data_IF_602234441287
#
_entry.id   IF_602234441287
#
_cell.length_a   1.000
_cell.length_b   1.000
_cell.length_c   1.000
_cell.angle_alpha   90.00
_cell.angle_beta   90.00
_cell.angle_gamma   90.00
#
_symmetry.space_group_name_H-M   'P 1'
#
loop_
_entity.id
_entity.type
_entity.pdbx_description
1 polymer ?
#
# COMPACT_ATOMS: atom_id res chain seq x y z
N UNK A 1 9.76 -7.12 -2.87
CA UNK A 1 8.43 -6.67 -2.52
C UNK A 1 8.20 -5.59 -3.51
N UNK A 2 7.33 -5.26 -4.64
CA UNK A 2 7.03 -4.28 -5.88
C UNK A 2 6.49 -3.23 -4.83
N UNK A 3 6.29 -3.02 -3.92
CA UNK A 3 5.32 -1.34 -3.06
C UNK A 3 5.75 -1.62 -1.78
N UNK A 4 5.18 -0.65 -0.93
CA UNK A 4 5.23 -0.63 0.62
C UNK A 4 4.27 -0.94 0.87
N UNK A 5 3.51 -1.74 1.97
CA UNK A 5 2.57 -1.84 3.06
C UNK A 5 1.99 -0.70 3.50
N UNK A 6 0.57 -0.74 3.31
CA UNK A 6 -0.36 0.53 3.49
C UNK A 6 -0.16 0.35 4.88
N UNK A 7 0.14 -0.89 5.58
CA UNK A 7 0.22 -0.36 7.11
C UNK A 7 1.12 0.08 7.36
N UNK A 8 2.34 0.86 6.78
CA UNK A 8 3.11 1.71 7.16
C UNK A 8 3.13 3.05 6.64
N UNK A 9 2.08 3.83 6.44
CA UNK A 9 1.87 4.51 5.61
C UNK A 9 1.67 6.05 7.05
N UNK A 10 1.46 5.25 7.95
CA UNK A 10 1.28 5.96 9.76
C UNK A 10 2.34 5.48 10.62
N UNK A 11 3.45 5.06 10.18
CA UNK A 11 4.89 4.35 11.12
C UNK A 11 5.66 5.04 10.86
N UNK A 12 6.61 5.28 11.58
CA UNK A 12 7.78 6.23 11.83
C UNK A 12 9.08 4.95 11.14
N UNK A 13 9.29 4.34 9.90
CA UNK A 13 9.91 3.40 9.77
C UNK A 13 10.73 3.10 8.87
N UNK A 14 10.58 4.54 7.81
CA UNK A 14 11.59 4.59 6.65
C UNK A 14 12.31 6.21 6.84
N UNK A 15 13.36 5.57 7.75
CA UNK A 15 14.25 6.36 8.33
C UNK A 15 13.96 7.66 9.06
N UNK A 16 13.31 7.32 10.04
CA UNK A 16 12.26 8.36 10.74
C UNK A 16 11.01 9.10 10.04
N UNK A 17 10.87 8.74 9.00
CA UNK A 17 9.76 8.67 8.14
C UNK A 17 8.49 8.14 7.92
N UNK A 18 7.39 8.53 7.92
CA UNK A 18 5.99 7.75 7.76
C UNK A 18 6.03 7.49 6.11
N UNK A 19 5.37 6.29 5.44
CA UNK A 19 4.95 6.26 4.14
C UNK A 19 4.62 7.25 3.45
N UNK A 20 3.47 7.82 3.83
CA UNK A 20 2.77 9.11 3.77
C UNK A 20 3.62 10.27 3.31
N UNK A 21 5.02 10.52 4.60
CA UNK A 21 5.81 11.64 4.49
C UNK A 21 6.81 11.31 3.14
N UNK A 22 7.32 10.22 3.17
CA UNK A 22 7.86 9.73 1.75
C UNK A 22 7.10 10.27 0.45
N UNK A 23 5.60 9.80 0.29
CA UNK A 23 5.01 10.19 -0.85
C UNK A 23 5.15 11.47 -1.05
N UNK A 24 4.60 12.26 0.07
CA UNK A 24 4.48 13.94 0.07
C UNK A 24 5.57 14.42 -0.20
N UNK A 25 6.35 14.34 0.31
CA UNK A 25 7.99 14.70 0.09
C UNK A 25 8.78 14.72 -1.56
N UNK A 26 8.21 13.44 -2.34
CA UNK A 26 8.61 13.11 -3.61
C UNK A 26 7.48 13.77 -4.51
N UNK A 27 6.21 14.10 -4.17
CA UNK A 27 5.75 14.59 -5.18
C UNK A 27 5.65 16.37 -5.25
N UNK A 28 6.24 16.28 -3.85
CA UNK A 28 6.88 17.70 -3.48
C UNK A 28 7.86 18.39 -4.72
N UNK A 29 9.37 17.44 -4.27
CA UNK A 29 10.14 17.61 -5.12
C UNK A 29 9.73 17.63 -6.56
N UNK A 30 8.95 16.57 -6.84
CA UNK A 30 8.51 16.66 -8.31
C UNK A 30 8.00 17.89 -8.63
N UNK A 31 6.83 18.54 -8.37
CA UNK A 31 6.08 19.70 -8.59
C UNK A 31 7.48 20.68 -8.95
N UNK A 32 8.01 21.03 -7.74
CA UNK A 32 9.27 21.95 -7.34
C UNK A 32 10.44 22.00 -8.79
N UNK A 33 10.86 21.11 -8.96
CA UNK A 33 11.84 20.74 -10.48
C UNK A 33 11.19 20.97 -12.15
N UNK A 34 10.09 20.60 -12.38
CA UNK A 34 9.46 20.36 -13.18
C UNK A 34 8.06 21.75 -13.18
N UNK A 35 8.17 22.58 -12.49
CA UNK A 35 7.38 23.68 -12.33
C UNK A 35 6.85 24.36 -13.92
N UNK A 36 8.03 24.76 -14.26
CA UNK A 36 8.27 25.35 -16.06
C UNK A 36 7.40 24.32 -16.65
N UNK A 37 7.42 22.90 -16.61
CA UNK A 37 6.56 22.22 -16.99
C UNK A 37 5.49 22.05 -17.33
N UNK A 38 4.93 22.37 -15.80
CA UNK A 38 3.75 22.72 -15.44
C UNK A 38 3.03 24.03 -16.06
N UNK A 39 3.60 25.00 -15.58
CA UNK A 39 3.95 26.36 -16.33
C UNK A 39 3.38 26.12 -17.87
N UNK A 40 3.88 25.49 -18.69
CA UNK A 40 3.58 25.38 -20.23
C UNK A 40 2.81 24.79 -20.54
N UNK A 41 2.24 23.63 -19.37
CA UNK A 41 1.27 22.94 -19.82
C UNK A 41 1.76 21.41 -20.72
N UNK A 42 2.84 21.14 -20.59
CA UNK A 42 3.55 20.17 -21.15
C UNK A 42 3.54 18.78 -19.95
N UNK A 43 3.25 19.24 -18.72
CA UNK A 43 2.59 17.84 -18.00
C UNK A 43 1.13 18.34 -17.85
N UNK A 44 -0.05 17.57 -18.31
CA UNK A 44 -1.37 18.07 -18.13
C UNK A 44 -1.87 16.67 -16.74
N UNK A 45 -1.13 15.95 -16.71
CA UNK A 45 -1.76 14.97 -16.01
C UNK A 45 -0.81 14.18 -14.61
N UNK A 46 -0.71 13.64 -13.79
CA UNK A 46 0.08 13.02 -12.61
C UNK A 46 -1.02 11.92 -11.96
N UNK A 47 -0.41 10.95 -12.62
CA UNK A 47 -1.20 9.37 -12.02
C UNK A 47 -0.26 9.20 -10.88
N UNK A 48 -1.59 9.44 -9.86
CA UNK A 48 -0.58 8.54 -8.26
C UNK A 48 -1.12 7.16 -8.15
N UNK A 49 0.49 6.45 -8.28
CA UNK A 49 0.59 5.22 -7.91
C UNK A 49 0.35 4.73 -6.50
N UNK A 50 -0.81 3.66 -6.44
CA UNK A 50 -0.89 3.47 -4.85
C UNK A 50 -0.79 2.25 -4.38
N UNK A 51 0.03 1.28 -5.08
CA UNK A 51 0.41 -0.19 -4.76
C UNK A 51 1.10 -0.93 -6.26
N UNK A 52 1.08 -2.36 -5.80
CA UNK A 52 1.88 -2.60 -7.04
C UNK A 52 1.49 -2.04 -8.51
N UNK A 53 2.31 -2.42 -9.34
CA UNK A 53 1.62 -1.50 -10.91
C UNK A 53 1.03 -0.61 -10.84
N UNK A 54 1.37 0.73 -9.54
CA UNK A 54 0.29 1.60 -9.53
C UNK A 54 -0.94 1.64 -9.21
N UNK A 55 -1.25 0.77 -9.19
CA UNK A 55 -2.38 0.27 -9.03
C UNK A 55 -2.92 0.43 -7.55
N UNK A 56 -3.90 0.77 -7.59
CA UNK A 56 -4.99 0.64 -5.56
C UNK A 56 -5.61 -0.17 -5.35
N UNK A 57 -4.61 -1.43 -5.21
CA UNK A 57 -4.72 -2.66 -4.93
C UNK A 57 -3.83 -3.36 -4.34
N UNK A 58 -4.44 -4.43 -3.08
CA UNK A 58 -3.16 -5.45 -2.58
C UNK A 58 -2.69 -6.42 -3.90
N UNK A 59 -1.20 -6.97 -4.04
CA UNK A 59 -0.92 -7.22 -4.89
C UNK A 59 -1.45 -8.85 -4.59
N UNK A 60 -2.79 -9.34 -4.81
CA UNK A 60 -3.33 -10.49 -4.23
C UNK A 60 -3.03 -12.00 -5.32
N UNK A 61 -2.90 -11.70 -6.56
CA UNK A 61 -1.74 -12.29 -7.69
C UNK A 61 -0.64 -12.41 -8.35
N UNK A 62 0.23 -12.74 -7.84
CA UNK A 62 1.51 -12.38 -7.62
C UNK A 62 2.25 -13.27 -8.57
N UNK A 63 2.49 -13.23 -10.14
CA UNK A 63 2.93 -14.28 -10.64
C UNK A 63 4.48 -14.70 -10.09
N UNK A 64 5.12 -13.93 -9.86
CA UNK A 64 6.30 -14.09 -8.82
C UNK A 64 5.95 -15.56 -8.05
N UNK A 65 4.93 -15.56 -7.43
CA UNK A 65 4.49 -16.57 -6.06
C UNK A 65 4.13 -17.98 -6.64
N UNK A 66 3.97 -17.85 -7.92
CA UNK A 66 3.26 -18.77 -8.61
C UNK A 66 2.01 -19.00 -9.14
N UNK A 67 1.55 -17.69 -8.81
CA UNK A 67 -0.19 -17.61 -9.67
C UNK A 67 -0.22 -17.74 -10.90
N UNK A 68 -1.23 -18.17 -11.23
CA UNK A 68 -1.48 -18.40 -12.68
C UNK A 68 -3.08 -18.19 -13.03
N UNK A 69 -3.51 -17.44 -14.12
CA UNK A 69 -5.36 -17.33 -14.54
C UNK A 69 -5.65 -18.78 -14.48
N UNK A 70 -6.74 -18.79 -14.31
CA UNK A 70 -7.66 -18.03 -13.49
C UNK A 70 -7.27 -17.92 -11.49
N UNK A 71 -6.33 -18.05 -11.21
CA UNK A 71 -6.91 -18.62 -9.47
C UNK A 71 -7.15 -16.79 -9.28
N UNK A 72 -7.93 -17.75 -8.02
CA UNK A 72 -8.71 -16.59 -7.21
C UNK A 72 -7.72 -15.78 -6.37
N UNK A 73 -6.41 -15.83 -6.33
CA UNK A 73 -5.29 -14.99 -5.54
C UNK A 73 -5.62 -15.27 -3.89
N UNK A 74 -4.98 -14.29 -3.08
CA UNK A 74 -4.65 -14.56 -1.94
C UNK A 74 -5.25 -13.12 -0.82
N UNK A 75 -5.07 -13.38 0.58
CA UNK A 75 -5.36 -12.09 1.44
C UNK A 75 -4.08 -11.97 1.61
N UNK A 76 -3.33 -10.20 1.39
CA UNK A 76 -1.84 -9.78 1.25
C UNK A 76 -2.05 -8.74 2.40
N UNK A 77 -2.68 -9.62 3.60
CA UNK A 77 -2.93 -8.64 4.61
C UNK A 77 -1.71 -8.94 6.37
N UNK A 78 -0.79 -9.85 5.72
CA UNK A 78 -0.23 -10.41 7.13
C UNK A 78 1.15 -10.02 7.61
N UNK A 79 1.43 -8.78 6.90
CA UNK A 79 2.21 -8.12 7.77
C UNK A 79 1.90 -7.66 9.44
N UNK A 80 3.29 -7.40 9.99
CA UNK A 80 2.92 -7.04 11.31
C UNK A 80 2.60 -6.21 11.71
N UNK A 81 1.99 -5.03 10.83
CA UNK A 81 1.09 -3.69 10.93
C UNK A 81 0.15 -4.08 10.50
N UNK A 82 -0.54 -4.52 9.38
CA UNK A 82 -1.80 -5.09 9.34
C UNK A 82 -2.27 -5.62 10.33
N UNK A 83 -1.41 -6.82 10.43
CA UNK A 83 -2.00 -7.49 11.59
C UNK A 83 -2.06 -6.70 12.98
N UNK A 84 -1.45 -6.09 13.15
CA UNK A 84 -1.67 -5.67 14.75
C UNK A 84 -3.28 -4.65 14.82
N UNK A 85 -3.41 -3.84 12.89
CA UNK A 85 -4.48 -2.77 13.02
C UNK A 85 -5.75 -3.88 13.15
N UNK A 86 -5.90 -5.26 12.26
CA UNK A 86 -7.00 -5.91 12.37
C UNK A 86 -6.75 -6.46 13.97
N UNK A 87 -6.13 -6.73 15.00
CA UNK A 87 -6.12 -6.92 15.82
C UNK A 87 -6.55 -5.44 17.05
N UNK A 88 -6.47 -4.95 16.71
CA UNK A 88 -6.63 -3.68 17.41
C UNK A 88 -8.49 -3.09 17.06
N UNK A 89 -8.61 -3.63 15.59
CA UNK A 89 -10.06 -3.27 15.54
C UNK A 89 -11.22 -4.56 15.69
N UNK A 90 -10.22 -6.03 15.82
CA UNK A 90 -11.08 -7.00 16.79
C UNK A 90 -11.50 -6.77 18.22
N UNK A 91 -10.26 -6.48 18.82
CA UNK A 91 -10.26 -5.76 20.65
C UNK A 91 -11.47 -4.20 20.39
N UNK A 92 -11.59 -3.67 19.91
CA UNK A 92 -12.59 -2.36 19.97
C UNK A 92 -14.59 -2.65 19.35
N UNK A 93 -14.37 -4.11 18.34
CA UNK A 93 -15.27 -4.25 18.23
C UNK A 93 -15.73 -5.30 19.21
N UNK A 94 -15.50 -5.85 20.21
CA UNK A 94 -15.60 -6.94 21.36
C UNK A 94 -15.36 -8.27 21.03
N UNK A 95 -14.93 -8.50 19.86
CA UNK A 95 -14.82 -10.09 18.79
C UNK A 95 -13.13 -10.48 18.74
N UNK A 96 -12.36 -10.59 19.89
CA UNK A 96 -10.71 -10.96 20.31
C UNK A 96 -10.51 -12.34 18.85
N UNK A 97 -11.20 -13.17 18.62
CA UNK A 97 -11.23 -14.04 18.00
C UNK A 97 -11.18 -13.64 16.74
N UNK A 98 -11.43 -12.37 16.06
CA UNK A 98 -11.40 -11.89 14.65
C UNK A 98 -10.37 -11.93 14.15
N UNK A 99 -8.86 -11.69 15.07
CA UNK A 99 -7.82 -10.87 14.95
C UNK A 99 -6.73 -11.85 14.20
N UNK A 100 -7.16 -12.68 13.12
CA UNK A 100 -6.42 -13.60 12.18
C UNK A 100 -7.14 -13.63 11.17
N UNK A 101 -6.14 -13.67 10.03
CA UNK A 101 -6.85 -14.17 8.81
C UNK A 101 -7.25 -15.43 8.70
N UNK A 102 -8.38 -15.51 7.69
CA UNK A 102 -9.39 -16.95 7.67
C UNK A 102 -8.42 -18.08 7.14
N UNK A 103 -8.66 -18.96 7.63
CA UNK A 103 -7.87 -20.59 7.61
C UNK A 103 -8.44 -21.69 6.34
N UNK A 104 -9.28 -20.69 5.93
CA UNK A 104 -10.02 -21.98 4.65
C UNK A 104 -10.48 -20.27 3.06
N UNK A 105 -9.27 -20.04 2.89
CA UNK A 105 -9.96 -18.72 1.94
C UNK A 105 -8.90 -19.82 0.57
N UNK A 106 -8.74 -20.98 0.51
CA UNK A 106 -7.62 -21.35 -0.56
C UNK A 106 -7.75 -22.79 0.03
#
# INVERSE_FOLDING_TARGET
TECLSWGIDRERVLGGRTGVEVYFDYMRSFRAEFDDCFAEGLISAVEIGLGASGELRFPSFPERLGWKYPGIGEFQCYDRYLQQNLRKAAKMRGHSFWAKGPDNAG
#
